data_IF_518058215552
#
_entry.id   IF_518058215552
#
_cell.length_a   1.000
_cell.length_b   1.000
_cell.length_c   1.000
_cell.angle_alpha   90.00
_cell.angle_beta   90.00
_cell.angle_gamma   90.00
#
_symmetry.space_group_name_H-M   'P 1'
#
loop_
_entity.id
_entity.type
_entity.pdbx_description
1 polymer ?
#
# COMPACT_ATOMS: atom_id res chain seq x y z
N UNK A 1 35.47 66.12 50.62
CA UNK A 1 36.79 65.08 50.22
C UNK A 1 35.85 63.79 49.91
N UNK A 2 36.92 62.94 48.97
CA UNK A 2 36.16 61.67 48.63
C UNK A 2 35.57 60.89 47.88
N UNK A 3 35.23 60.99 46.61
CA UNK A 3 35.65 60.02 45.73
C UNK A 3 35.03 58.47 46.15
N UNK A 4 34.50 57.82 45.11
CA UNK A 4 33.97 56.99 44.02
C UNK A 4 32.85 56.20 44.43
N UNK A 5 32.51 55.75 43.14
CA UNK A 5 33.20 55.04 41.74
C UNK A 5 31.66 54.64 41.14
N UNK A 6 31.51 54.93 39.55
CA UNK A 6 30.52 54.53 38.71
C UNK A 6 30.45 52.94 39.05
N UNK A 7 29.51 52.08 38.88
CA UNK A 7 29.58 50.55 38.27
C UNK A 7 28.69 50.62 37.13
N UNK A 8 29.61 50.22 36.25
CA UNK A 8 29.03 49.97 34.46
C UNK A 8 28.22 48.77 34.68
N UNK A 9 26.60 49.35 34.11
CA UNK A 9 25.54 48.39 34.20
C UNK A 9 25.88 47.74 32.40
N UNK A 10 26.94 46.08 32.68
CA UNK A 10 26.90 45.71 31.54
C UNK A 10 26.30 44.29 31.44
N UNK A 11 24.45 44.47 30.91
CA UNK A 11 23.70 43.37 30.49
C UNK A 11 23.89 42.57 29.45
N UNK A 12 24.90 41.81 29.15
CA UNK A 12 24.95 40.95 28.05
C UNK A 12 23.64 40.57 27.96
N UNK A 13 22.79 40.87 26.51
CA UNK A 13 21.35 40.15 26.20
C UNK A 13 22.13 38.98 24.97
N UNK A 14 22.29 37.88 25.93
CA UNK A 14 22.19 36.17 25.36
C UNK A 14 20.88 35.87 24.67
N UNK A 15 20.29 36.78 23.86
CA UNK A 15 19.65 36.37 23.31
C UNK A 15 19.39 35.13 22.07
N UNK A 16 19.57 33.88 22.54
CA UNK A 16 19.99 32.93 22.51
C UNK A 16 18.69 32.28 21.23
N UNK A 17 19.25 32.33 20.09
CA UNK A 17 18.39 32.09 19.18
C UNK A 17 17.87 30.76 19.71
N UNK A 18 17.06 30.44 20.33
CA UNK A 18 16.20 29.11 19.90
C UNK A 18 15.94 28.95 18.46
N UNK A 19 16.61 28.05 17.86
CA UNK A 19 16.80 27.71 16.75
C UNK A 19 15.43 26.88 16.29
N UNK A 20 14.41 27.50 15.54
CA UNK A 20 13.60 26.94 15.38
C UNK A 20 14.31 24.92 14.72
N UNK A 21 14.49 24.10 15.23
CA UNK A 21 14.85 22.92 14.36
C UNK A 21 13.77 22.72 13.87
N UNK A 22 14.17 22.22 12.33
CA UNK A 22 12.60 22.49 11.88
C UNK A 22 11.89 21.08 12.45
N UNK A 23 11.00 21.07 12.93
CA UNK A 23 9.89 20.47 13.26
C UNK A 23 10.16 19.41 12.24
N UNK A 24 10.70 17.76 12.55
CA UNK A 24 10.42 16.80 11.95
C UNK A 24 9.47 16.38 11.20
N UNK A 25 9.19 17.24 9.62
CA UNK A 25 8.02 16.57 9.00
C UNK A 25 7.91 15.29 9.29
N UNK A 26 6.81 15.01 9.91
CA UNK A 26 6.50 13.43 10.29
C UNK A 26 6.29 12.72 8.94
N UNK A 27 7.30 11.97 8.50
CA UNK A 27 7.99 11.22 7.29
C UNK A 27 6.72 10.33 6.97
N UNK A 28 5.74 10.58 6.45
CA UNK A 28 4.69 9.79 5.96
C UNK A 28 4.89 8.51 5.82
N UNK A 29 4.52 7.81 6.99
CA UNK A 29 5.02 6.36 6.59
C UNK A 29 4.00 5.62 5.79
N UNK A 30 5.26 4.91 5.31
CA UNK A 30 4.86 4.45 3.55
C UNK A 30 5.81 2.73 3.60
N UNK A 31 4.73 1.99 2.71
CA UNK A 31 5.23 0.55 2.95
C UNK A 31 5.08 0.21 1.36
N UNK A 32 6.46 0.01 0.73
CA UNK A 32 6.52 -1.00 -1.45
C UNK A 32 6.58 -2.47 -0.46
N UNK A 33 5.69 -3.34 -1.47
CA UNK A 33 5.82 -4.53 -1.24
C UNK A 33 6.00 -5.56 -2.99
N UNK A 34 6.50 -6.36 -3.05
CA UNK A 34 6.71 -6.76 -4.27
C UNK A 34 5.53 -7.81 -3.93
N UNK A 35 5.07 -7.96 -5.34
CA UNK A 35 4.36 -9.13 -5.83
C UNK A 35 4.32 -10.45 -5.32
N UNK A 36 5.71 -11.48 -5.19
CA UNK A 36 5.80 -11.93 -4.72
C UNK A 36 5.85 -12.37 -2.96
N UNK A 37 5.24 -11.51 -2.41
CA UNK A 37 4.36 -11.86 -1.31
C UNK A 37 3.28 -11.98 -1.62
N UNK A 38 2.77 -12.39 -2.54
CA UNK A 38 1.30 -12.55 -2.89
C UNK A 38 1.13 -14.30 -2.97
N UNK A 39 -0.25 -14.98 -2.49
CA UNK A 39 -0.19 -15.79 -3.22
C UNK A 39 -1.41 -16.52 -4.29
N UNK A 40 -1.64 -17.29 -4.71
CA UNK A 40 -2.29 -17.92 -5.74
C UNK A 40 -3.73 -18.37 -5.13
N UNK A 41 -4.87 -18.25 -4.62
CA UNK A 41 -5.84 -19.10 -4.11
C UNK A 41 -6.52 -19.76 -4.90
N UNK A 42 -6.54 -19.68 -6.28
CA UNK A 42 -6.89 -20.66 -7.37
C UNK A 42 -6.56 -22.58 -7.47
N UNK A 43 -7.78 -22.60 -7.53
CA UNK A 43 -7.36 -24.54 -7.69
C UNK A 43 -6.76 -25.22 -8.21
N UNK A 44 -6.14 -24.36 -9.74
CA UNK A 44 -5.21 -24.21 -10.34
C UNK A 44 -3.96 -23.65 -10.65
N UNK A 45 -2.72 -24.17 -9.44
CA UNK A 45 -1.31 -23.18 -10.32
C UNK A 45 -0.45 -23.63 -11.11
N UNK A 46 -1.06 -24.41 -12.66
CA UNK A 46 -0.40 -24.51 -13.42
C UNK A 46 -0.07 -23.32 -14.62
N UNK A 47 -0.81 -22.25 -13.62
CA UNK A 47 -0.97 -20.85 -15.00
C UNK A 47 -0.16 -19.49 -14.47
N UNK A 48 -0.28 -19.86 -13.38
CA UNK A 48 1.16 -18.93 -12.70
C UNK A 48 2.06 -18.96 -13.22
N UNK A 49 2.88 -17.66 -13.59
CA UNK A 49 3.79 -16.88 -14.35
C UNK A 49 4.62 -16.09 -13.02
N UNK A 50 6.02 -16.44 -12.87
CA UNK A 50 6.51 -15.87 -11.97
C UNK A 50 7.68 -14.91 -12.86
N UNK A 51 7.86 -14.11 -12.91
CA UNK A 51 8.83 -12.86 -13.94
C UNK A 51 9.67 -11.53 -12.84
N UNK A 52 10.93 -11.36 -12.46
CA UNK A 52 11.32 -10.56 -11.57
C UNK A 52 10.38 -10.21 -10.66
N UNK A 53 9.78 -10.90 -10.17
CA UNK A 53 8.53 -10.23 -8.58
C UNK A 53 7.44 -10.21 -8.57
N UNK A 54 7.08 -9.85 -10.30
CA UNK A 54 5.85 -10.12 -10.76
C UNK A 54 5.24 -11.42 -10.85
N UNK A 55 3.78 -11.68 -10.56
CA UNK A 55 3.01 -12.66 -10.50
C UNK A 55 1.92 -12.43 -11.52
N UNK A 56 1.75 -13.35 -12.88
CA UNK A 56 1.29 -13.27 -14.00
C UNK A 56 -0.10 -14.30 -13.96
N UNK A 57 -0.64 -14.04 -14.77
CA UNK A 57 -1.67 -15.29 -15.19
C UNK A 57 -1.31 -15.37 -16.46
N UNK A 58 -0.67 -16.96 -16.57
CA UNK A 58 -0.12 -17.03 -17.81
C UNK A 58 -1.63 -18.42 -18.62
N UNK A 59 -2.57 -18.67 -18.05
CA UNK A 59 -3.54 -19.78 -18.45
C UNK A 59 -4.61 -19.04 -18.39
N UNK A 60 -5.99 -19.91 -19.47
CA UNK A 60 -6.98 -19.83 -19.64
C UNK A 60 -7.77 -19.41 -18.94
N UNK A 61 -8.18 -19.12 -17.28
CA UNK A 61 -8.56 -19.29 -16.39
C UNK A 61 -8.48 -18.28 -15.61
N UNK A 62 -9.05 -17.63 -15.08
CA UNK A 62 -9.00 -16.55 -14.47
C UNK A 62 -8.37 -16.91 -12.76
N UNK A 63 -7.36 -15.71 -12.42
CA UNK A 63 -6.36 -16.38 -11.07
C UNK A 63 -6.93 -15.26 -10.35
N UNK A 64 -6.69 -15.67 -9.20
CA UNK A 64 -6.93 -14.86 -7.50
C UNK A 64 -6.10 -14.78 -6.73
N UNK A 65 -5.49 -13.81 -6.45
CA UNK A 65 -3.94 -13.81 -5.28
C UNK A 65 -4.72 -12.63 -4.40
N UNK A 66 -3.83 -13.08 -3.27
CA UNK A 66 -4.15 -12.99 -1.78
C UNK A 66 -2.91 -12.03 -1.74
N UNK A 67 -2.57 -10.54 -1.23
CA UNK A 67 -1.49 -9.82 -0.93
C UNK A 67 -1.55 -9.78 0.39
N UNK A 68 -0.69 -10.16 1.39
CA UNK A 68 -1.21 -9.85 2.75
C UNK A 68 -0.51 -8.40 2.98
N UNK A 69 -1.16 -7.78 4.31
CA UNK A 69 -0.21 -6.92 4.13
C UNK A 69 0.24 -6.89 5.64
N UNK A 70 1.45 -5.97 5.89
CA UNK A 70 2.05 -6.21 7.36
C UNK A 70 1.18 -4.76 8.02
N UNK A 71 0.83 -5.34 9.04
CA UNK A 71 -0.37 -4.75 9.90
C UNK A 71 1.20 -5.00 11.18
N UNK A 72 1.76 -4.00 11.61
CA UNK A 72 2.86 -3.93 12.61
C UNK A 72 2.42 -2.11 12.88
N UNK A 73 3.93 -1.91 14.21
CA UNK A 73 4.07 -0.90 14.61
C UNK A 73 4.26 0.34 14.09
N UNK A 74 4.77 0.13 12.80
CA UNK A 74 5.26 0.63 12.01
C UNK A 74 4.25 1.54 10.69
N UNK A 75 3.67 0.45 10.63
CA UNK A 75 2.66 0.95 9.61
C UNK A 75 1.11 0.06 9.75
N UNK A 76 1.04 0.44 10.96
CA UNK A 76 -0.43 -0.23 11.25
C UNK A 76 -1.84 0.25 10.59
N UNK A 77 -2.19 -0.96 10.03
CA UNK A 77 -3.40 -1.37 8.82
C UNK A 77 -4.38 0.25 9.59
N UNK A 78 -4.78 0.39 9.98
CA UNK A 78 -5.78 1.42 10.62
C UNK A 78 -4.93 3.13 10.30
N UNK A 79 -4.20 3.04 10.33
CA UNK A 79 -3.66 4.12 9.76
C UNK A 79 -3.07 4.38 8.26
N UNK A 80 -3.48 3.16 7.56
CA UNK A 80 -3.64 3.25 6.10
C UNK A 80 -5.07 4.31 5.51
N UNK A 81 -4.74 5.35 4.31
CA UNK A 81 -5.73 5.86 3.93
C UNK A 81 -5.82 5.39 2.67
N UNK A 82 -4.66 4.93 1.96
CA UNK A 82 -3.81 4.71 0.70
C UNK A 82 -3.57 3.15 0.16
N UNK A 83 -4.10 2.33 -0.75
CA UNK A 83 -3.49 1.46 -1.32
C UNK A 83 -3.29 1.41 -2.59
N UNK A 84 -2.10 1.69 -3.10
CA UNK A 84 -2.09 1.43 -4.47
C UNK A 84 -1.52 0.02 -4.97
N UNK A 85 -2.07 -0.50 -5.98
CA UNK A 85 -1.92 -2.24 -6.90
C UNK A 85 -1.32 -1.69 -8.24
N UNK A 86 0.22 -1.75 -8.46
CA UNK A 86 0.87 -1.70 -9.43
C UNK A 86 -0.05 -3.11 -10.55
N UNK A 87 -0.54 -3.06 -11.13
CA UNK A 87 -0.40 -3.99 -12.35
C UNK A 87 0.09 -3.89 -13.74
N UNK A 88 0.12 -4.58 -14.82
CA UNK A 88 -0.17 -4.71 -16.15
C UNK A 88 -1.54 -5.27 -16.28
N UNK A 89 -2.52 -4.77 -17.45
CA UNK A 89 -3.56 -5.10 -17.55
C UNK A 89 -3.24 -5.88 -19.21
N UNK A 90 -3.32 -7.32 -19.56
CA UNK A 90 -2.76 -7.76 -21.24
C UNK A 90 -3.73 -8.06 -21.59
N UNK A 91 -5.47 -8.25 -21.11
CA UNK A 91 -6.30 -8.09 -21.39
C UNK A 91 -7.27 -6.71 -22.03
N UNK A 92 -7.68 -7.38 -23.21
CA UNK A 92 -9.08 -6.57 -24.07
C UNK A 92 -10.12 -6.24 -23.89
N UNK A 93 -10.95 -7.39 -22.91
CA UNK A 93 -12.23 -8.00 -22.82
C UNK A 93 -12.31 -8.03 -21.14
N UNK A 94 -11.30 -8.38 -21.03
CA UNK A 94 -11.86 -8.31 -18.99
C UNK A 94 -10.76 -7.37 -18.29
N UNK A 95 -11.29 -6.79 -17.26
CA UNK A 95 -10.27 -5.96 -16.41
C UNK A 95 -8.80 -6.85 -15.25
N UNK A 96 -8.48 -6.16 -14.94
CA UNK A 96 -7.69 -6.70 -13.48
C UNK A 96 -8.37 -5.76 -12.77
N UNK A 97 -8.74 -6.57 -11.29
CA UNK A 97 -9.31 -6.13 -10.32
C UNK A 97 -8.88 -6.18 -8.94
N UNK A 98 -8.57 -4.99 -7.96
CA UNK A 98 -8.21 -5.18 -7.02
C UNK A 98 -9.07 -4.68 -5.99
N UNK A 99 -8.79 -5.61 -4.51
CA UNK A 99 -10.01 -5.04 -3.45
C UNK A 99 -9.00 -5.11 -1.86
N UNK A 100 -9.64 -4.24 -1.43
CA UNK A 100 -9.10 -4.46 0.59
C UNK A 100 -9.92 -5.26 1.18
N UNK A 101 -9.70 -6.24 2.02
CA UNK A 101 -10.35 -7.15 2.25
C UNK A 101 -9.76 -7.48 3.86
N UNK A 102 -10.48 -8.23 4.74
CA UNK A 102 -10.34 -8.77 5.96
C UNK A 102 -10.62 -10.32 5.97
N UNK A 103 -9.58 -11.01 6.84
CA UNK A 103 -9.99 -12.40 7.20
C UNK A 103 -10.24 -12.05 8.67
N UNK A 104 -11.54 -12.51 9.29
CA UNK A 104 -12.10 -12.22 10.17
C UNK A 104 -11.33 -13.28 11.70
N UNK A 105 -10.96 -12.29 12.24
CA UNK A 105 -10.16 -13.00 13.59
C UNK A 105 -10.45 -14.38 14.67
N UNK A 106 -11.84 -13.88 14.59
CA UNK A 106 -12.90 -14.91 15.23
C UNK A 106 -14.03 -16.00 14.66
N UNK A 107 -14.20 -15.52 13.54
CA UNK A 107 -14.87 -16.38 12.73
C UNK A 107 -14.31 -16.71 11.27
N UNK A 108 -15.17 -17.72 10.66
CA UNK A 108 -14.29 -18.44 9.45
C UNK A 108 -15.09 -17.33 7.98
N UNK A 109 -14.29 -16.67 7.47
CA UNK A 109 -14.96 -15.82 6.49
C UNK A 109 -13.94 -14.49 6.39
N UNK A 110 -14.62 -13.40 5.67
CA UNK A 110 -14.06 -12.26 5.77
C UNK A 110 -14.72 -11.39 4.56
N UNK A 111 -14.13 -10.25 4.48
CA UNK A 111 -15.06 -8.76 3.85
C UNK A 111 -14.43 -8.59 3.12
N UNK A 112 -14.63 -8.32 1.45
CA UNK A 112 -14.11 -6.99 0.94
C UNK A 112 -14.48 -5.70 0.38
N UNK A 113 -14.23 -4.91 -0.36
CA UNK A 113 -14.51 -3.87 -0.12
C UNK A 113 -15.01 -3.64 -1.94
N UNK A 114 -15.39 -2.52 -2.35
CA UNK A 114 -16.00 -2.38 -3.81
C UNK A 114 -14.63 -2.65 -4.23
N UNK A 115 -14.43 -3.13 -5.85
CA UNK A 115 -12.82 -3.00 -6.55
C UNK A 115 -12.67 -2.26 -7.31
N UNK A 116 -11.77 -1.13 -6.79
CA UNK A 116 -11.05 -1.07 -7.83
C UNK A 116 -10.62 -2.05 -9.18
N UNK A 117 -10.80 -1.26 -10.73
CA UNK A 117 -10.80 -2.46 -11.60
C UNK A 117 -9.72 -0.89 -12.79
N UNK A 118 -8.97 -2.16 -14.07
CA UNK A 118 -8.80 -1.45 -15.17
C UNK A 118 -10.00 -1.24 -15.79
N UNK A 119 -10.08 -0.28 -16.84
CA UNK A 119 -10.95 0.17 -18.06
C UNK A 119 -10.78 -1.07 -18.66
N UNK A 120 -12.36 -1.57 -19.51
CA UNK A 120 -11.80 -2.73 -20.51
C UNK A 120 -10.76 -2.60 -21.73
N UNK A 121 -10.80 -1.56 -21.58
CA UNK A 121 -9.89 -0.60 -22.96
C UNK A 121 -8.60 -0.38 -22.62
N UNK A 122 -8.03 -0.63 -21.58
CA UNK A 122 -6.68 -0.42 -20.73
C UNK A 122 -6.03 -1.48 -20.85
N UNK A 123 -5.46 -1.27 -21.96
CA UNK A 123 -4.13 -2.74 -22.54
C UNK A 123 -2.76 -1.08 -21.16
N UNK A 124 -2.48 -2.56 -20.56
CA UNK A 124 -0.55 -1.43 -20.11
C UNK A 124 -0.54 -1.57 -18.77
N UNK A 125 0.26 -0.55 -18.23
CA UNK A 125 0.50 -0.87 -16.59
C UNK A 125 -0.33 0.62 -16.50
N UNK A 126 -0.68 0.34 -14.92
CA UNK A 126 -1.50 1.25 -14.63
C UNK A 126 -1.25 0.78 -12.80
N UNK A 127 -1.87 2.14 -11.94
CA UNK A 127 -1.80 1.48 -10.45
C UNK A 127 -3.48 1.20 -9.92
N UNK A 128 -3.96 0.50 -9.70
CA UNK A 128 -5.39 0.45 -9.16
C UNK A 128 -5.45 1.03 -7.92
N UNK A 129 -6.19 1.50 -6.78
CA UNK A 129 -6.58 2.21 -5.78
C UNK A 129 -7.45 1.77 -5.00
N UNK A 130 -7.80 0.52 -4.54
CA UNK A 130 -8.95 -0.27 -3.76
C UNK A 130 -9.16 0.85 -2.56
N UNK A 131 -10.10 1.25 -2.27
CA UNK A 131 -10.50 1.86 -1.03
C UNK A 131 -10.44 1.31 0.25
N UNK A 132 -9.31 1.90 1.11
CA UNK A 132 -9.49 1.29 2.44
C UNK A 132 -10.35 1.58 3.29
N UNK A 133 -11.69 1.82 3.41
CA UNK A 133 -12.77 1.92 4.43
C UNK A 133 -13.25 0.71 4.59
N UNK A 134 -13.08 -0.87 4.21
CA UNK A 134 -12.86 -2.17 4.42
C UNK A 134 -11.90 -2.07 5.95
N UNK A 135 -10.98 -2.01 5.88
CA UNK A 135 -9.99 -2.07 7.11
C UNK A 135 -10.26 -1.08 7.82
N UNK A 136 -10.71 0.05 7.91
CA UNK A 136 -11.41 0.95 9.05
C UNK A 136 -12.76 0.48 9.60
N UNK A 137 -13.34 -0.58 8.89
CA UNK A 137 -14.84 -0.86 9.49
C UNK A 137 -14.68 -2.39 10.08
N UNK A 138 -13.57 -3.08 9.91
CA UNK A 138 -13.34 -4.22 10.25
C UNK A 138 -11.79 -4.39 11.01
N UNK A 139 -12.03 -3.65 12.28
CA UNK A 139 -10.53 -3.30 12.95
C UNK A 139 -9.84 -3.75 13.66
N UNK A 140 -9.87 -5.04 14.25
CA UNK A 140 -9.62 -6.11 14.90
C UNK A 140 -9.49 -7.42 13.84
N UNK A 141 -9.87 -7.56 12.94
CA UNK A 141 -9.36 -8.30 11.98
C UNK A 141 -8.49 -8.50 10.68
N UNK A 142 -7.91 -9.19 10.42
CA UNK A 142 -6.48 -9.78 9.36
C UNK A 142 -6.63 -8.32 7.76
N UNK A 143 -5.99 -7.56 7.26
CA UNK A 143 -6.01 -6.83 6.52
C UNK A 143 -5.44 -7.45 5.16
N UNK A 144 -5.76 -7.92 4.01
CA UNK A 144 -5.31 -7.87 2.78
C UNK A 144 -5.99 -7.49 1.70
N UNK A 145 -4.93 -7.37 0.50
CA UNK A 145 -5.42 -7.30 -0.90
C UNK A 145 -5.81 -8.72 -1.56
N UNK A 146 -6.58 -8.42 -2.04
CA UNK A 146 -6.88 -9.46 -3.46
C UNK A 146 -7.36 -9.06 -4.75
N UNK A 147 -6.36 -9.62 -5.56
CA UNK A 147 -6.46 -9.21 -6.89
C UNK A 147 -6.24 -10.19 -7.81
N UNK A 148 -7.51 -9.89 -8.79
CA UNK A 148 -8.04 -10.92 -10.07
C UNK A 148 -7.01 -10.55 -10.97
N UNK A 149 -6.73 -11.58 -11.47
CA UNK A 149 -5.91 -11.59 -12.73
C UNK A 149 -6.69 -11.85 -13.96
N UNK A 150 -7.55 -11.45 -15.12
CA UNK A 150 -8.34 -12.12 -16.03
C UNK A 150 -7.45 -13.48 -16.56
N UNK A 151 -7.81 -14.33 -17.06
CA UNK A 151 -7.35 -15.66 -18.14
C UNK A 151 -6.46 -14.89 -19.75
N UNK A 152 -5.75 -15.55 -19.88
CA UNK A 152 -4.66 -15.13 -20.90
C UNK A 152 -5.34 -16.27 -22.02
N UNK A 153 -5.74 -15.19 -23.06
CA UNK A 153 -6.13 -15.39 -24.35
C UNK A 153 -5.14 -15.56 -25.03
N UNK A 154 -4.45 -14.42 -25.50
CA UNK A 154 -3.31 -13.60 -26.57
C UNK A 154 -2.55 -12.59 -25.75
N UNK A 155 -1.05 -12.31 -26.34
CA UNK A 155 -0.30 -10.96 -26.32
C UNK A 155 0.30 -11.59 -24.97
N UNK A 156 0.69 -10.70 -23.71
CA UNK A 156 0.93 -10.85 -22.69
C UNK A 156 0.09 -10.69 -21.67
N UNK A 157 0.36 -11.60 -20.25
CA UNK A 157 -0.47 -11.70 -19.76
C UNK A 157 -0.80 -10.73 -19.02
N UNK A 158 -1.95 -11.02 -17.74
CA UNK A 158 -1.88 -9.45 -17.10
C UNK A 158 -1.16 -10.04 -15.78
N UNK A 159 -0.53 -9.21 -14.70
CA UNK A 159 0.19 -9.32 -13.90
C UNK A 159 0.29 -8.11 -12.66
N UNK A 160 0.50 -8.31 -11.92
CA UNK A 160 0.58 -7.98 -10.59
C UNK A 160 2.28 -7.51 -10.66
N UNK A 161 2.53 -6.36 -10.15
CA UNK A 161 4.21 -6.23 -9.71
C UNK A 161 4.34 -6.24 -8.48
N UNK A 162 3.38 -5.50 -7.41
CA UNK A 162 3.67 -5.00 -6.24
C UNK A 162 2.57 -4.20 -5.61
N UNK A 163 2.41 -3.38 -4.56
CA UNK A 163 1.58 -2.94 -3.99
C UNK A 163 2.64 -1.82 -3.20
N UNK A 164 1.62 -0.85 -2.25
CA UNK A 164 1.87 0.29 -1.82
C UNK A 164 0.76 0.73 -0.63
N UNK A 165 1.44 0.76 0.42
CA UNK A 165 0.33 1.22 1.15
C UNK A 165 1.23 2.67 2.40
N UNK A 166 0.29 3.92 2.04
CA UNK A 166 0.79 5.23 2.64
C UNK A 166 -0.32 5.36 3.81
N UNK A 167 0.18 5.87 4.59
CA UNK A 167 -0.55 6.35 6.10
C UNK A 167 -0.86 7.86 5.73
#
# INVERSE_FOLDING_TARGET
MRWTRAMVMGAFGVAGLAGALPGEASAQAYRRMSASFCTPITPTYQSVRSDSGAIGNGGPTDIRLVCPILDDGYLPKLQIFSALVDVYDGSATAAVDARTCVSFWANVGGACGPASATSSSGVGITSLSPSTATWNSYSTDYGYLVVNLPAFTTGTASSVHGYELHQ
#
